data_IF_728158050927
#
_entry.id   IF_728158050927
#
_cell.length_a   1.000
_cell.length_b   1.000
_cell.length_c   1.000
_cell.angle_alpha   90.00
_cell.angle_beta   90.00
_cell.angle_gamma   90.00
#
_symmetry.space_group_name_H-M   'P 1'
#
loop_
_entity.id
_entity.type
_entity.pdbx_description
1 polymer ?
#
# COMPACT_ATOMS: atom_id res chain seq x y z
N UNK A 1 10.44 23.80 9.97
CA UNK A 1 12.07 22.96 10.03
C UNK A 1 12.51 23.53 8.96
N UNK A 2 12.59 23.25 7.77
CA UNK A 2 13.28 23.56 6.37
C UNK A 2 13.38 25.26 6.44
N UNK A 3 12.06 26.12 6.32
CA UNK A 3 12.51 27.72 5.91
C UNK A 3 12.96 28.05 6.87
N UNK A 4 12.99 27.56 8.42
CA UNK A 4 13.61 28.48 9.86
C UNK A 4 15.12 27.81 9.78
N UNK A 5 15.57 26.88 10.08
CA UNK A 5 16.58 26.02 10.38
C UNK A 5 17.55 25.34 9.25
N UNK A 6 17.02 25.36 8.13
CA UNK A 6 17.87 24.83 6.83
C UNK A 6 17.63 23.54 6.50
N UNK A 7 17.76 23.09 5.47
CA UNK A 7 17.52 21.59 4.99
C UNK A 7 17.97 20.54 5.96
N UNK A 8 19.19 20.81 6.36
CA UNK A 8 20.34 19.86 7.07
C UNK A 8 18.77 19.46 8.52
N UNK A 9 18.37 20.67 9.15
CA UNK A 9 17.29 20.60 10.04
C UNK A 9 16.27 19.05 10.02
N UNK A 10 16.17 19.39 8.51
CA UNK A 10 15.00 18.31 7.87
C UNK A 10 15.30 16.58 8.10
N UNK A 11 16.85 16.27 7.76
CA UNK A 11 17.64 15.22 8.23
C UNK A 11 18.21 14.86 9.76
N UNK A 12 18.02 16.29 10.17
CA UNK A 12 18.53 16.20 12.00
C UNK A 12 17.08 15.05 12.71
N UNK A 13 16.43 16.16 12.90
CA UNK A 13 15.28 16.23 13.97
C UNK A 13 14.33 14.86 13.92
N UNK A 14 13.98 14.40 12.48
CA UNK A 14 13.24 12.98 12.26
C UNK A 14 13.98 11.87 12.76
N UNK A 15 15.14 11.83 12.65
CA UNK A 15 15.59 10.18 12.41
C UNK A 15 15.76 10.17 14.58
N UNK A 16 16.17 11.51 15.04
CA UNK A 16 16.29 11.64 16.38
C UNK A 16 15.10 10.95 17.16
N UNK A 17 13.91 11.87 16.45
CA UNK A 17 12.31 11.54 17.41
C UNK A 17 12.47 9.31 16.64
N UNK A 18 12.86 9.23 15.87
CA UNK A 18 13.22 7.74 15.74
C UNK A 18 13.88 6.67 16.38
N UNK A 19 14.79 7.30 16.66
CA UNK A 19 15.84 6.68 17.49
C UNK A 19 14.99 7.02 19.32
N UNK A 20 14.43 7.68 19.76
CA UNK A 20 13.92 7.67 21.27
C UNK A 20 12.88 6.75 21.08
N UNK A 21 11.85 7.02 19.60
CA UNK A 21 11.00 5.42 20.10
C UNK A 21 11.49 4.46 19.64
N UNK A 22 12.38 3.81 19.18
CA UNK A 22 13.49 3.14 19.08
C UNK A 22 13.86 1.73 20.49
N UNK A 23 14.36 2.99 21.09
CA UNK A 23 14.57 2.45 22.62
C UNK A 23 13.22 2.51 23.23
N UNK A 24 12.36 2.84 23.32
CA UNK A 24 10.92 3.03 24.17
C UNK A 24 10.51 1.71 23.17
N UNK A 25 10.56 1.45 21.99
CA UNK A 25 10.01 0.14 21.56
C UNK A 25 10.63 -1.28 22.39
N UNK A 26 12.19 -1.25 22.44
CA UNK A 26 13.17 -2.11 22.63
C UNK A 26 12.68 -2.90 23.99
N UNK A 27 12.03 -1.91 24.64
CA UNK A 27 12.12 -2.05 26.11
C UNK A 27 10.35 -2.64 26.29
N UNK A 28 10.23 -2.12 25.62
CA UNK A 28 8.26 -2.32 26.07
C UNK A 28 8.02 -3.54 24.65
N UNK A 29 8.60 -4.02 23.62
CA UNK A 29 7.80 -4.70 23.09
C UNK A 29 7.77 -6.02 23.80
N UNK A 30 7.54 -7.29 23.32
CA UNK A 30 7.50 -8.73 23.61
C UNK A 30 7.39 -8.88 22.43
N UNK A 31 7.96 -10.61 21.99
CA UNK A 31 7.49 -11.25 20.56
C UNK A 31 6.71 -12.07 20.70
N UNK A 32 6.46 -12.78 21.66
CA UNK A 32 4.69 -13.95 22.17
C UNK A 32 4.18 -13.73 23.76
N UNK A 33 2.75 -13.69 23.46
CA UNK A 33 2.68 -13.49 24.63
C UNK A 33 2.67 -14.58 26.05
N UNK A 34 3.24 -15.80 25.47
CA UNK A 34 4.56 -16.60 26.21
C UNK A 34 5.76 -16.50 26.73
N UNK A 35 6.30 -15.20 26.52
CA UNK A 35 7.09 -14.24 26.96
C UNK A 35 6.83 -13.60 28.66
N UNK A 36 5.67 -13.35 28.11
CA UNK A 36 4.93 -12.50 29.44
C UNK A 36 4.12 -13.44 30.18
N UNK A 37 3.99 -14.78 30.29
CA UNK A 37 3.23 -15.88 30.79
C UNK A 37 1.92 -15.53 30.49
N UNK A 38 1.62 -14.94 29.30
CA UNK A 38 0.29 -14.78 28.61
C UNK A 38 -0.58 -16.28 27.90
N UNK A 39 -1.40 -16.66 27.91
CA UNK A 39 -1.80 -17.92 27.07
C UNK A 39 -1.54 -17.67 25.44
N UNK A 40 -1.07 -19.12 25.08
CA UNK A 40 -1.01 -18.53 23.40
C UNK A 40 -2.16 -18.49 22.90
N UNK A 41 -2.79 -17.16 21.71
CA UNK A 41 -3.46 -17.40 21.05
C UNK A 41 -3.92 -18.14 20.02
N UNK A 42 -4.70 -18.90 20.39
CA UNK A 42 -5.30 -19.91 19.32
C UNK A 42 -6.47 -19.29 18.16
N UNK A 43 -6.05 -18.99 16.85
CA UNK A 43 -6.51 -18.55 16.02
C UNK A 43 -7.36 -19.31 15.56
N UNK A 44 -8.76 -18.78 15.86
CA UNK A 44 -10.03 -19.95 15.45
C UNK A 44 -10.58 -19.97 14.03
N UNK A 45 -9.62 -19.12 12.84
CA UNK A 45 -10.36 -18.90 11.51
C UNK A 45 -9.63 -20.06 10.74
N UNK A 46 -10.13 -20.67 9.85
CA UNK A 46 -9.88 -22.15 9.49
C UNK A 46 -8.78 -21.46 8.37
N UNK A 47 -9.00 -20.57 7.93
CA UNK A 47 -7.70 -20.02 6.90
C UNK A 47 -6.71 -19.91 7.19
N UNK A 48 -6.06 -19.67 8.13
CA UNK A 48 -4.59 -20.35 8.89
C UNK A 48 -4.29 -21.65 9.13
N UNK A 49 -5.08 -22.38 9.34
CA UNK A 49 -5.03 -23.80 9.95
C UNK A 49 -3.89 -24.60 8.76
N UNK A 50 -4.56 -24.24 7.36
CA UNK A 50 -3.92 -25.39 6.11
C UNK A 50 -2.53 -24.86 6.37
N UNK A 51 -1.74 -23.77 6.49
CA UNK A 51 -0.63 -23.23 6.33
C UNK A 51 0.45 -23.90 7.85
N UNK A 52 -0.62 -23.98 8.60
CA UNK A 52 0.06 -23.76 10.21
C UNK A 52 0.11 -25.61 10.40
N UNK A 53 0.07 -26.45 9.81
CA UNK A 53 0.00 -28.27 9.80
C UNK A 53 1.34 -28.52 9.13
N UNK A 54 1.76 -27.52 8.36
CA UNK A 54 2.69 -28.00 7.49
C UNK A 54 4.25 -28.19 8.86
N UNK A 55 4.93 -29.18 8.23
CA UNK A 55 6.22 -29.54 9.26
C UNK A 55 7.09 -28.60 9.36
N UNK A 56 7.69 -28.15 11.35
CA UNK A 56 8.40 -27.07 10.87
C UNK A 56 9.85 -27.23 10.26
N UNK A 57 10.48 -28.60 10.30
CA UNK A 57 11.65 -28.66 9.02
C UNK A 57 11.66 -28.08 7.76
N UNK A 58 10.03 -27.57 6.91
CA UNK A 58 10.16 -26.99 6.18
C UNK A 58 10.19 -25.62 5.89
N UNK A 59 10.50 -24.83 7.29
CA UNK A 59 10.80 -23.66 7.57
C UNK A 59 12.04 -22.91 7.71
N UNK A 60 12.86 -24.41 7.95
CA UNK A 60 14.45 -23.78 7.57
C UNK A 60 15.03 -23.62 6.62
N UNK A 61 16.17 -22.32 7.11
CA UNK A 61 16.79 -21.67 6.27
C UNK A 61 16.29 -21.15 4.96
N UNK A 62 16.04 -21.29 3.79
CA UNK A 62 15.71 -21.25 2.18
C UNK A 62 14.08 -21.55 1.91
N UNK A 63 13.64 -22.56 3.18
CA UNK A 63 12.58 -23.37 3.21
C UNK A 63 11.37 -22.26 2.64
N UNK A 64 11.12 -21.29 3.30
CA UNK A 64 9.68 -20.81 3.42
C UNK A 64 9.76 -19.68 1.86
N UNK A 65 10.84 -19.28 1.32
CA UNK A 65 10.47 -18.54 0.51
C UNK A 65 10.48 -19.76 -0.63
N UNK A 66 11.02 -20.85 -0.56
CA UNK A 66 10.86 -21.66 -1.49
C UNK A 66 9.02 -21.90 -1.53
N UNK A 67 8.78 -22.56 -0.21
CA UNK A 67 7.10 -22.64 -0.38
C UNK A 67 6.44 -21.07 -1.04
N UNK A 68 6.63 -20.30 -0.38
CA UNK A 68 5.70 -19.04 -0.58
C UNK A 68 6.50 -18.86 -2.24
N UNK A 69 7.31 -18.83 -2.66
CA UNK A 69 7.11 -18.57 -4.16
C UNK A 69 6.74 -20.05 -5.07
N UNK A 70 6.92 -20.54 -4.72
CA UNK A 70 6.18 -22.29 -5.39
C UNK A 70 4.39 -22.02 -5.50
N UNK A 71 4.30 -21.33 -4.34
CA UNK A 71 2.41 -21.19 -3.90
C UNK A 71 1.61 -19.95 -5.22
N UNK A 72 1.17 -20.65 -6.00
CA UNK A 72 0.96 -19.75 -7.26
C UNK A 72 -0.40 -18.16 -6.53
N UNK A 73 -0.94 -18.71 -5.51
CA UNK A 73 -1.77 -17.57 -5.06
C UNK A 73 -1.52 -16.96 -4.27
N UNK A 74 0.06 -16.72 -3.54
CA UNK A 74 1.19 -15.87 -2.97
C UNK A 74 1.88 -15.18 -4.04
N UNK A 75 1.58 -15.85 -5.08
CA UNK A 75 2.60 -14.75 -6.15
C UNK A 75 2.04 -14.08 -6.88
N UNK A 76 0.14 -15.11 -7.36
CA UNK A 76 -0.60 -13.64 -7.84
C UNK A 76 -1.09 -12.34 -6.71
N UNK A 77 -1.13 -12.89 -5.31
CA UNK A 77 -1.04 -11.73 -4.72
C UNK A 77 -0.01 -10.11 -4.47
N UNK A 78 1.28 -11.25 -4.71
CA UNK A 78 2.54 -10.55 -5.04
C UNK A 78 2.15 -9.64 -6.08
N UNK A 79 1.72 -10.27 -7.43
CA UNK A 79 1.71 -8.72 -8.33
C UNK A 79 0.51 -8.27 -8.15
N UNK A 80 -0.47 -8.42 -7.87
CA UNK A 80 -1.22 -7.65 -7.36
C UNK A 80 -1.19 -6.51 -6.14
N UNK A 81 -0.11 -6.38 -5.16
CA UNK A 81 0.86 -5.67 -4.34
C UNK A 81 1.42 -4.77 -5.39
N UNK A 82 1.91 -5.68 -6.21
CA UNK A 82 3.48 -4.90 -7.38
C UNK A 82 2.24 -3.38 -7.67
N UNK A 83 1.33 -3.69 -8.29
CA UNK A 83 0.84 -2.92 -9.19
C UNK A 83 -0.20 -2.04 -8.23
N UNK A 84 -0.33 -2.52 -7.25
CA UNK A 84 -1.16 -1.75 -6.40
C UNK A 84 -0.49 -0.65 -6.10
N UNK A 85 1.32 -0.67 -5.42
CA UNK A 85 2.42 0.35 -5.18
C UNK A 85 2.25 0.82 -6.82
N UNK A 86 2.46 0.53 -7.74
CA UNK A 86 2.80 1.14 -9.07
C UNK A 86 1.45 2.75 -8.76
N UNK A 87 0.67 2.14 -8.29
CA UNK A 87 -0.07 3.38 -7.79
C UNK A 87 -0.27 4.19 -6.81
N UNK A 88 0.04 3.50 -5.91
CA UNK A 88 0.21 4.39 -4.58
C UNK A 88 1.56 5.28 -4.67
N UNK A 89 2.85 4.60 -4.91
CA UNK A 89 4.11 5.55 -5.72
C UNK A 89 3.71 6.27 -6.21
N UNK A 90 3.42 6.37 -7.49
CA UNK A 90 2.81 6.73 -8.49
C UNK A 90 2.06 7.90 -8.36
N UNK A 91 0.92 8.01 -7.58
CA UNK A 91 0.05 9.29 -6.92
C UNK A 91 0.67 10.55 -6.03
N UNK A 92 2.00 9.45 -4.76
CA UNK A 92 2.72 9.86 -4.00
C UNK A 92 3.66 10.50 -4.72
N UNK A 93 4.43 10.23 -5.64
CA UNK A 93 5.40 11.24 -6.68
C UNK A 93 4.61 12.54 -7.39
N UNK A 94 3.83 11.77 -8.35
CA UNK A 94 3.35 12.71 -9.20
C UNK A 94 2.45 13.65 -9.50
N UNK A 95 1.48 13.22 -8.44
CA UNK A 95 0.25 14.23 -8.40
C UNK A 95 0.88 15.76 -7.65
N UNK A 96 1.90 15.99 -6.59
CA UNK A 96 2.40 17.37 -6.16
C UNK A 96 2.89 17.75 -7.58
N UNK A 97 3.60 17.30 -8.58
CA UNK A 97 3.86 17.55 -9.65
C UNK A 97 3.30 18.16 -10.60
N UNK A 98 2.74 17.22 -10.73
CA UNK A 98 1.20 17.88 -11.62
C UNK A 98 0.23 18.76 -11.43
N UNK A 99 0.22 19.40 -10.20
CA UNK A 99 -0.22 20.26 -9.35
C UNK A 99 0.32 21.60 -9.37
N UNK A 100 1.89 21.45 -9.58
CA UNK A 100 2.50 22.31 -9.19
C UNK A 100 2.72 23.05 -10.71
N UNK A 101 3.09 22.10 -11.74
CA UNK A 101 3.50 22.31 -13.21
C UNK A 101 2.36 22.68 -13.68
N UNK A 102 0.89 21.77 -14.07
CA UNK A 102 0.25 21.89 -14.28
C UNK A 102 -0.75 22.80 -14.03
N UNK A 103 -1.22 22.70 -12.44
CA UNK A 103 -2.09 23.36 -11.99
C UNK A 103 -1.28 24.82 -11.42
N UNK A 104 -0.09 25.36 -11.76
CA UNK A 104 0.29 26.33 -11.34
C UNK A 104 0.50 26.93 -9.94
N UNK A 105 0.12 26.14 -8.98
CA UNK A 105 -0.04 25.68 -7.81
C UNK A 105 1.68 26.73 -6.71
N UNK A 106 1.54 27.00 -5.85
CA UNK A 106 2.28 27.47 -5.01
C UNK A 106 3.37 25.92 -3.98
N UNK A 107 4.04 26.04 -3.42
CA UNK A 107 4.85 25.02 -2.86
C UNK A 107 4.32 24.49 -1.67
N UNK A 108 3.29 25.59 -1.13
CA UNK A 108 2.40 25.11 0.07
C UNK A 108 1.35 24.81 -0.36
N UNK A 109 0.63 25.38 -1.15
CA UNK A 109 -0.79 25.37 -1.68
C UNK A 109 -0.63 23.46 -2.14
N UNK A 110 0.40 23.03 -2.80
CA UNK A 110 0.23 22.06 -3.57
C UNK A 110 0.75 20.89 -2.19
N UNK A 111 1.47 21.73 -1.08
CA UNK A 111 1.40 20.60 -0.10
C UNK A 111 0.51 20.17 0.42
N UNK A 112 -0.24 21.20 1.01
CA UNK A 112 -1.79 21.22 1.50
C UNK A 112 -2.88 20.84 0.61
N UNK A 113 -2.45 20.60 -0.06
CA UNK A 113 -3.17 19.88 -1.42
C UNK A 113 -3.08 18.20 -1.31
N UNK A 114 -2.19 18.03 -1.52
CA UNK A 114 -1.50 16.36 -1.66
C UNK A 114 -1.72 15.98 -0.85
N UNK A 115 -1.37 16.47 0.85
CA UNK A 115 -1.40 15.84 2.21
C UNK A 115 -2.74 15.10 2.34
N UNK A 116 -3.94 15.33 1.31
CA UNK A 116 -5.06 14.31 1.49
C UNK A 116 -4.69 13.27 1.16
N UNK A 117 -4.21 12.81 0.29
CA UNK A 117 -3.99 11.81 -0.28
C UNK A 117 -3.10 10.25 0.71
N UNK A 118 -2.37 11.14 2.05
CA UNK A 118 -1.54 10.38 2.75
C UNK A 118 -3.05 10.18 4.18
N UNK A 119 -3.73 11.43 4.11
CA UNK A 119 -4.97 11.52 5.22
C UNK A 119 -5.84 10.46 5.02
N UNK A 120 -6.43 10.30 3.67
CA UNK A 120 -7.34 9.42 3.01
C UNK A 120 -6.74 7.70 3.68
N UNK A 121 -5.76 7.60 3.09
CA UNK A 121 -5.02 6.53 3.35
C UNK A 121 -5.01 5.76 5.28
N UNK A 122 -4.86 7.03 5.63
CA UNK A 122 -4.51 6.71 7.32
C UNK A 122 -6.06 6.38 7.56
N UNK A 123 -7.33 6.74 7.32
CA UNK A 123 -8.31 7.19 7.95
C UNK A 123 -9.05 5.26 6.99
N UNK A 124 -8.60 5.35 6.06
CA UNK A 124 -9.23 4.24 5.41
C UNK A 124 -8.35 2.57 5.74
N UNK A 125 -7.57 2.37 6.41
CA UNK A 125 -6.71 1.72 7.05
C UNK A 125 -7.64 0.66 7.84
N UNK A 126 -7.78 1.81 9.17
CA UNK A 126 -8.65 0.98 10.00
C UNK A 126 -9.95 0.58 9.61
N UNK A 127 -10.77 1.60 9.19
CA UNK A 127 -11.97 0.86 8.91
C UNK A 127 -12.21 -0.08 7.62
N UNK A 128 -11.26 -0.47 6.64
CA UNK A 128 -10.96 -1.53 6.33
C UNK A 128 -10.75 -2.62 7.00
N UNK A 129 -10.04 -2.88 7.89
CA UNK A 129 -9.65 -3.82 8.74
C UNK A 129 -11.24 -4.55 9.63
N UNK A 130 -12.27 -2.98 9.99
CA UNK A 130 -13.27 -2.91 11.07
C UNK A 130 -14.36 -3.39 10.13
N UNK A 131 -14.43 -3.57 8.35
CA UNK A 131 -15.29 -3.93 7.72
C UNK A 131 -15.30 -5.65 6.96
N UNK A 132 -13.97 -5.32 7.04
CA UNK A 132 -13.71 -7.07 7.16
C UNK A 132 -14.02 -7.93 7.74
N UNK A 133 -13.82 -7.43 9.10
CA UNK A 133 -13.49 -8.53 10.18
C UNK A 133 -15.06 -8.16 11.05
N UNK A 134 -15.59 -7.57 10.71
CA UNK A 134 -17.28 -7.18 11.72
C UNK A 134 -18.38 -7.80 10.67
N UNK A 135 -18.18 -7.15 9.36
CA UNK A 135 -19.09 -6.95 8.11
C UNK A 135 -19.36 -8.03 7.13
N UNK A 136 -17.60 -8.46 6.68
CA UNK A 136 -17.74 -9.62 5.62
C UNK A 136 -16.85 -11.14 6.25
N UNK A 137 -17.25 -10.97 7.62
CA UNK A 137 -16.62 -12.28 8.10
C UNK A 137 -15.24 -12.86 7.48
N UNK A 138 -14.43 -11.76 7.74
CA UNK A 138 -13.07 -11.92 7.36
C UNK A 138 -12.99 -11.69 6.33
N UNK A 139 -13.79 -11.55 5.31
CA UNK A 139 -13.52 -12.14 3.91
C UNK A 139 -12.38 -10.84 3.44
N UNK A 140 -11.68 -10.75 3.17
CA UNK A 140 -10.42 -9.69 3.00
C UNK A 140 -10.71 -9.07 1.35
N UNK A 141 -10.69 -10.41 0.15
CA UNK A 141 -11.06 -10.31 -0.66
C UNK A 141 -11.82 -9.11 -1.75
N UNK A 142 -13.23 -9.11 -1.27
CA UNK A 142 -13.95 -7.94 -1.94
C UNK A 142 -13.81 -6.47 -1.39
N UNK A 143 -12.79 -6.51 -0.16
CA UNK A 143 -12.29 -5.22 0.16
C UNK A 143 -11.31 -4.42 -0.55
N UNK A 144 -10.37 -5.47 -1.03
CA UNK A 144 -9.61 -5.44 -2.52
C UNK A 144 -10.32 -4.87 -3.56
N UNK A 145 -10.61 -5.49 -4.10
CA UNK A 145 -12.08 -5.53 -5.29
C UNK A 145 -12.38 -4.34 -4.96
N UNK A 146 -13.24 -3.32 -4.28
CA UNK A 146 -13.58 -2.55 -4.06
C UNK A 146 -12.46 -1.73 -3.91
N UNK A 147 -11.43 -1.59 -3.45
CA UNK A 147 -10.48 -0.86 -3.54
C UNK A 147 -10.08 -0.64 -5.11
N UNK A 148 -10.04 -1.58 -5.65
CA UNK A 148 -9.49 -1.41 -7.15
C UNK A 148 -10.29 -0.91 -7.82
N UNK A 149 -11.76 -0.94 -8.12
CA UNK A 149 -12.71 -0.30 -8.79
C UNK A 149 -12.98 0.89 -7.90
N UNK A 150 -12.89 1.56 -6.98
CA UNK A 150 -13.19 2.80 -6.67
C UNK A 150 -11.93 3.42 -7.04
N UNK A 151 -10.84 3.22 -6.50
CA UNK A 151 -9.68 3.86 -7.32
C UNK A 151 -9.22 4.24 -8.73
N UNK A 152 -9.44 3.01 -9.60
CA UNK A 152 -9.59 3.36 -10.57
C UNK A 152 -10.41 4.57 -11.46
N UNK A 153 -11.65 4.69 -10.83
CA UNK A 153 -12.54 5.43 -11.18
C UNK A 153 -12.16 6.80 -10.99
N UNK A 154 -11.69 6.96 -9.61
CA UNK A 154 -11.15 8.03 -8.92
C UNK A 154 -9.96 8.86 -9.91
N UNK A 155 -8.89 7.60 -10.25
CA UNK A 155 -7.98 7.86 -10.89
C UNK A 155 -8.00 8.76 -12.70
N UNK A 156 -9.32 7.97 -13.34
CA UNK A 156 -10.29 8.77 -14.84
C UNK A 156 -10.57 9.77 -13.91
N UNK A 157 -11.29 10.21 -13.18
CA UNK A 157 -11.88 11.70 -12.90
C UNK A 157 -10.78 12.06 -12.20
N UNK A 158 -9.73 12.33 -11.99
CA UNK A 158 -8.43 13.06 -12.14
C UNK A 158 -7.76 13.35 -12.90
N UNK A 159 -7.71 12.35 -14.25
CA UNK A 159 -7.27 12.33 -15.38
C UNK A 159 -8.19 13.71 -16.41
N UNK A 160 -9.57 13.62 -16.23
CA UNK A 160 -10.29 14.44 -16.58
C UNK A 160 -10.90 15.53 -16.16
N UNK A 161 -10.07 16.06 -14.96
CA UNK A 161 -10.51 17.21 -14.28
C UNK A 161 -9.41 18.42 -13.82
N UNK A 162 -9.81 19.23 -14.88
CA UNK A 162 -8.76 20.63 -15.13
C UNK A 162 -7.47 20.45 -13.87
N UNK A 163 -6.63 20.84 -13.33
CA UNK A 163 -5.72 21.07 -12.14
C UNK A 163 -6.34 22.00 -11.64
N UNK A 164 -6.34 23.33 -12.45
CA UNK A 164 -7.46 24.36 -11.72
C UNK A 164 -8.05 24.12 -10.88
N UNK A 165 -8.89 23.41 -10.86
CA UNK A 165 -10.36 23.01 -10.06
C UNK A 165 -9.77 22.40 -8.78
N UNK A 166 -8.96 23.40 -7.73
CA UNK A 166 -8.20 22.62 -6.73
C UNK A 166 -9.37 21.86 -5.61
N UNK A 167 -10.81 22.72 -5.66
CA UNK A 167 -11.78 22.27 -5.11
C UNK A 167 -11.97 20.14 -5.38
N UNK A 168 -12.54 20.31 -6.10
CA UNK A 168 -12.55 18.67 -6.82
C UNK A 168 -11.11 18.09 -6.92
N UNK A 169 -10.54 18.57 -7.00
CA UNK A 169 -8.96 17.74 -6.92
C UNK A 169 -9.07 17.28 -5.74
N UNK A 170 -9.34 18.34 -4.36
CA UNK A 170 -9.31 18.04 -2.92
C UNK A 170 -10.47 16.64 -2.73
N UNK A 171 -11.26 16.79 -3.08
CA UNK A 171 -11.85 15.98 -2.98
C UNK A 171 -11.43 14.34 -3.48
N UNK A 172 -11.14 14.76 -4.71
CA UNK A 172 -10.94 13.47 -5.67
C UNK A 172 -9.17 12.88 -5.33
N UNK A 173 -8.47 13.45 -4.48
CA UNK A 173 -7.29 13.21 -3.79
C UNK A 173 -7.26 12.65 -2.56
N UNK A 174 -8.50 13.23 -1.48
CA UNK A 174 -8.85 12.67 -0.25
C UNK A 174 -9.81 10.75 -0.52
N UNK A 175 -10.31 11.02 -1.62
CA UNK A 175 -11.51 9.52 -1.93
C UNK A 175 -10.86 8.96 -2.57
N UNK A 176 -9.38 9.20 -3.00
CA UNK A 176 -8.28 8.38 -3.97
C UNK A 176 -7.59 7.57 -2.75
N UNK A 177 -7.43 8.84 -1.64
CA UNK A 177 -6.52 7.98 -0.57
C UNK A 177 -7.39 7.40 0.21
N UNK A 178 -8.47 7.06 0.62
CA UNK A 178 -9.41 6.12 1.03
C UNK A 178 -9.66 5.19 0.27
N UNK A 179 -9.71 5.38 -1.03
CA UNK A 179 -10.33 3.87 -1.62
C UNK A 179 -8.95 3.29 -1.89
N UNK A 180 -8.33 3.59 -1.97
CA UNK A 180 -6.19 2.61 -1.86
C UNK A 180 -6.59 2.54 -0.62
N UNK A 181 -6.74 3.01 0.40
CA UNK A 181 -6.31 2.35 1.62
C UNK A 181 -7.14 1.19 1.85
N UNK A 182 -8.47 1.08 1.26
CA UNK A 182 -9.12 0.16 1.65
C UNK A 182 -8.77 -1.28 1.41
N UNK A 183 -7.35 -1.54 0.84
CA UNK A 183 -7.20 -2.61 0.09
C UNK A 183 -6.54 -3.53 1.20
N UNK A 184 -7.09 -4.67 1.50
CA UNK A 184 -6.35 -5.35 2.52
C UNK A 184 -5.55 -6.56 1.77
N UNK A 185 -4.87 -6.78 0.85
CA UNK A 185 -3.68 -7.96 0.22
C UNK A 185 -2.51 -8.02 0.90
N UNK A 186 -2.14 -7.47 2.27
CA UNK A 186 -0.78 -7.69 2.81
C UNK A 186 -1.55 -8.79 3.86
N UNK A 187 -3.16 -8.13 4.39
CA UNK A 187 -4.02 -9.42 4.84
C UNK A 187 -4.01 -10.74 4.13
N UNK A 188 -4.41 -10.81 2.90
CA UNK A 188 -5.08 -12.13 2.12
C UNK A 188 -3.13 -12.60 1.83
N UNK A 189 -2.20 -11.96 1.35
CA UNK A 189 -0.52 -12.72 1.36
C UNK A 189 -0.08 -12.94 3.07
N UNK A 190 -0.64 -12.55 4.19
CA UNK A 190 -0.07 -13.08 5.44
C UNK A 190 -1.08 -14.81 5.32
N UNK A 191 -2.63 -14.24 5.32
CA UNK A 191 -3.14 -15.24 5.83
C UNK A 191 -2.63 -16.88 4.62
N UNK A 192 -2.57 -16.29 3.44
CA UNK A 192 -1.92 -17.47 2.87
C UNK A 192 -0.70 -18.29 3.16
N UNK A 193 0.16 -17.42 3.55
CA UNK A 193 1.15 -17.90 4.54
C UNK A 193 1.25 -18.50 5.74
N UNK A 194 0.29 -17.65 6.34
CA UNK A 194 0.03 -19.05 7.99
C UNK A 194 0.91 -18.09 8.56
N UNK A 195 0.78 -18.14 10.32
CA UNK A 195 1.59 -16.98 11.03
C UNK A 195 3.15 -17.42 10.70
N UNK A 196 3.44 -18.27 11.22
CA UNK A 196 5.24 -18.84 11.09
C UNK A 196 5.58 -18.51 9.47
N UNK A 197 5.01 -17.93 8.85
CA UNK A 197 5.86 -17.36 7.60
C UNK A 197 5.43 -15.62 7.57
N UNK A 198 4.64 -15.21 8.00
CA UNK A 198 4.20 -14.10 8.15
C UNK A 198 5.22 -12.77 8.01
N UNK A 199 6.66 -13.18 8.55
CA UNK A 199 7.49 -12.11 8.55
C UNK A 199 8.18 -12.46 6.67
N UNK A 200 8.59 -13.29 7.10
CA UNK A 200 8.85 -14.17 5.27
C UNK A 200 8.11 -13.16 4.05
N UNK A 201 6.71 -13.70 4.53
CA UNK A 201 5.64 -13.33 3.48
C UNK A 201 5.66 -11.82 3.24
N UNK A 202 5.70 -10.94 4.46
CA UNK A 202 5.60 -9.59 4.56
C UNK A 202 6.70 -9.15 3.41
N UNK A 203 7.81 -9.42 3.71
CA UNK A 203 8.90 -9.16 3.23
C UNK A 203 9.24 -9.50 1.88
N UNK A 204 8.41 -10.72 1.60
CA UNK A 204 8.43 -11.12 -0.12
C UNK A 204 7.26 -9.90 -0.95
N UNK A 205 6.39 -9.73 -0.14
CA UNK A 205 5.57 -9.24 -0.73
C UNK A 205 5.81 -7.55 -1.05
N UNK A 206 6.51 -7.29 -0.34
CA UNK A 206 7.40 -5.75 -0.06
C UNK A 206 8.01 -5.31 -0.82
N UNK A 207 8.81 -6.47 -1.09
CA UNK A 207 9.87 -6.54 -2.21
C UNK A 207 9.50 -6.13 -3.52
N UNK A 208 8.46 -7.24 -3.49
CA UNK A 208 7.35 -7.24 -4.83
C UNK A 208 6.82 -5.87 -5.39
N UNK A 209 6.69 -5.25 -4.03
CA UNK A 209 5.53 -3.85 -4.06
C UNK A 209 7.03 -2.77 -4.76
N UNK A 210 8.10 -2.97 -3.90
CA UNK A 210 8.97 -2.16 -4.18
C UNK A 210 9.87 -2.12 -5.48
N UNK A 211 10.13 -3.16 -6.48
CA UNK A 211 10.54 -3.12 -7.67
C UNK A 211 9.49 -2.36 -8.49
N UNK A 212 8.13 -2.65 -8.41
CA UNK A 212 7.51 -2.36 -9.25
C UNK A 212 6.80 -0.99 -8.86
N UNK A 213 7.21 0.03 -7.57
CA UNK A 213 7.37 1.28 -7.41
C UNK A 213 8.37 1.81 -8.15
N UNK A 214 9.33 1.10 -8.71
CA UNK A 214 10.58 1.84 -8.88
C UNK A 214 10.87 1.81 -10.21
N UNK A 215 10.60 0.59 -11.07
CA UNK A 215 9.97 0.47 -12.19
C UNK A 215 8.69 1.98 -12.82
N UNK A 216 7.85 2.09 -12.46
CA UNK A 216 7.08 2.65 -12.86
C UNK A 216 7.45 4.42 -12.75
N UNK A 217 8.45 5.28 -11.55
CA UNK A 217 9.09 6.31 -11.56
C UNK A 217 9.74 6.51 -12.57
N UNK A 218 10.67 5.08 -13.54
CA UNK A 218 11.19 5.14 -14.73
C UNK A 218 10.17 5.35 -15.84
N UNK A 219 8.96 4.60 -15.68
CA UNK A 219 8.17 4.81 -16.95
C UNK A 219 7.52 6.03 -16.82
N UNK A 220 6.53 6.25 -16.15
CA UNK A 220 6.03 7.74 -15.97
C UNK A 220 7.29 8.74 -16.26
N UNK A 221 8.13 8.66 -15.89
CA UNK A 221 9.29 9.89 -15.83
C UNK A 221 9.06 10.00 -17.27
N UNK A 222 9.80 8.79 -18.20
CA UNK A 222 9.86 9.04 -19.59
C UNK A 222 8.41 9.26 -20.32
N UNK A 223 7.51 9.08 -20.01
CA UNK A 223 6.08 9.55 -20.70
C UNK A 223 6.12 11.03 -20.55
N UNK A 224 6.42 11.43 -19.29
CA UNK A 224 6.08 12.95 -19.17
C UNK A 224 7.08 13.49 -19.71
N UNK A 225 8.59 13.21 -19.90
CA UNK A 225 9.48 13.38 -20.84
C UNK A 225 8.64 13.57 -22.58
N UNK A 226 7.78 13.35 -22.91
CA UNK A 226 7.39 13.42 -24.23
C UNK A 226 6.71 14.56 -24.17
N UNK A 227 6.59 14.86 -26.06
CA UNK A 227 6.30 16.42 -26.21
C UNK A 227 4.59 16.70 -25.12
N UNK A 228 4.39 17.49 -24.78
CA UNK A 228 3.24 18.29 -24.12
C UNK A 228 3.05 17.53 -22.71
N UNK A 229 3.54 16.85 -22.19
CA UNK A 229 3.91 15.89 -20.62
C UNK A 229 2.27 15.49 -20.33
N UNK A 230 2.22 14.21 -21.32
CA UNK A 230 1.16 13.68 -21.34
C UNK A 230 0.20 13.02 -19.81
N UNK A 231 -0.27 14.54 -18.89
CA UNK A 231 -0.85 14.14 -17.46
C UNK A 231 -2.01 12.83 -17.49
N UNK A 232 -2.74 12.57 -18.35
CA UNK A 232 -4.08 12.15 -18.28
C UNK A 232 -3.42 10.87 -18.68
N UNK A 233 -2.59 10.41 -19.46
CA UNK A 233 -2.39 9.02 -19.91
C UNK A 233 -1.28 8.10 -18.60
N UNK A 234 -0.77 9.04 -17.88
CA UNK A 234 -0.42 8.63 -16.45
C UNK A 234 -1.03 8.16 -15.42
N UNK A 235 -2.08 9.37 -15.26
CA UNK A 235 -3.29 9.06 -14.32
C UNK A 235 -4.47 7.53 -15.27
N UNK A 236 -4.73 7.25 -16.23
CA UNK A 236 -5.38 6.36 -17.13
C UNK A 236 -4.89 4.99 -17.25
N UNK A 237 -2.85 5.37 -17.32
CA UNK A 237 -2.40 3.79 -16.82
C UNK A 237 -2.28 3.57 -15.56
N UNK A 238 -2.63 4.48 -14.42
CA UNK A 238 -2.63 4.32 -13.15
C UNK A 238 -4.04 3.43 -12.91
N UNK A 239 -4.92 3.84 -13.86
CA UNK A 239 -6.32 3.49 -13.66
C UNK A 239 -6.24 1.79 -14.30
N UNK A 240 -5.84 1.84 -15.60
CA UNK A 240 -5.87 0.55 -16.12
C UNK A 240 -4.77 -0.38 -15.00
N UNK A 241 -3.92 0.00 -14.66
CA UNK A 241 -3.66 -0.50 -13.77
C UNK A 241 -4.10 -1.44 -12.35
N UNK A 242 -4.82 -0.60 -11.69
CA UNK A 242 -6.12 -1.01 -10.77
C UNK A 242 -7.17 -1.97 -11.41
N UNK A 243 -7.60 -1.30 -12.56
CA UNK A 243 -8.66 -3.02 -13.29
C UNK A 243 -8.09 -3.99 -13.64
N UNK A 244 -6.70 -4.46 -13.80
CA UNK A 244 -5.92 -5.55 -13.62
C UNK A 244 -5.65 -6.00 -12.45
N UNK A 245 -5.34 -5.25 -11.53
CA UNK A 245 -5.21 -5.86 -10.61
C UNK A 245 -6.81 -6.92 -9.44
N UNK A 246 -7.87 -5.64 -10.00
CA UNK A 246 -8.91 -6.04 -9.65
C UNK A 246 -9.69 -7.66 -10.28
N UNK A 247 -9.09 -7.31 -11.80
CA UNK A 247 -9.10 -8.75 -12.30
C UNK A 247 -8.25 -10.30 -11.86
N UNK A 248 -7.30 -9.90 -11.54
CA UNK A 248 -6.07 -10.46 -11.38
C UNK A 248 -6.46 -11.46 -9.61
N UNK A 249 -7.14 -10.50 -8.92
CA UNK A 249 -7.49 -10.88 -7.52
C UNK A 249 -8.31 -11.53 -7.40
N UNK A 250 -9.79 -11.24 -8.40
CA UNK A 250 -10.98 -11.78 -8.74
C UNK A 250 -10.48 -13.60 -8.88
N UNK A 251 -9.02 -14.10 -9.12
CA UNK A 251 -8.59 -14.91 -9.55
C UNK A 251 -8.01 -16.17 -7.74
N UNK A 252 -7.87 -15.51 -7.23
CA UNK A 252 -7.43 -16.13 -5.61
C UNK A 252 -8.74 -16.23 -5.25
N UNK A 253 -9.01 -17.09 -4.88
CA UNK A 253 -9.75 -18.05 -4.35
C UNK A 253 -8.96 -18.36 -2.59
N UNK A 254 -9.37 -17.43 -2.04
CA UNK A 254 -8.64 -17.55 -0.48
C UNK A 254 -9.75 -18.71 0.58
#
# INVERSE_FOLDING_TARGET
MGAEWGWRAAFRYPPLIIVVLGIAFYFLARDRPSDVDLPEYVEEDEVSAAPESLDPERFKGFGPYKELLSNPKFLLASHVKGLENVVRYGLTTWVPIYYFEEGGLSIESTILLTILLPIGYLIARPVAGIISDRYLGSRRRPMVIFSCTASALVLVAIALVPPANVTLGAILLLIGGLSMGMSLITTIAVDIAGRHMSGTASGLLDAHGYAYAGAQALIFAAVLDMAGSPWPIVFLAMAATRVVSGIMISRVNV
#
